data_IF_021182819212
#
_entry.id   IF_021182819212
#
_cell.length_a   1.000
_cell.length_b   1.000
_cell.length_c   1.000
_cell.angle_alpha   90.00
_cell.angle_beta   90.00
_cell.angle_gamma   90.00
#
_symmetry.space_group_name_H-M   'P 1'
#
loop_
_entity.id
_entity.type
_entity.pdbx_description
1 polymer ?
#
# COMPACT_ATOMS: atom_id res chain seq x y z
N UNK A 1 -52.07 -63.45 8.98
CA UNK A 1 -50.87 -62.83 9.15
C UNK A 1 -50.93 -61.19 8.57
N UNK A 2 -52.02 -60.78 7.05
CA UNK A 2 -52.10 -59.78 6.30
C UNK A 2 -52.58 -58.88 6.92
N UNK A 3 -53.63 -58.56 7.87
CA UNK A 3 -54.28 -57.00 8.32
C UNK A 3 -53.33 -56.59 9.45
N UNK A 4 -52.41 -56.65 9.48
CA UNK A 4 -51.64 -55.44 10.48
C UNK A 4 -50.91 -54.96 9.80
N UNK A 5 -50.50 -54.87 8.46
CA UNK A 5 -49.98 -54.19 7.62
C UNK A 5 -50.26 -52.70 7.02
N UNK A 6 -51.58 -52.86 6.37
CA UNK A 6 -52.11 -51.77 6.10
C UNK A 6 -52.38 -50.69 7.15
N UNK A 7 -53.05 -51.16 8.70
CA UNK A 7 -52.90 -49.79 9.41
C UNK A 7 -51.62 -49.08 10.03
N UNK A 8 -50.43 -49.63 9.76
CA UNK A 8 -49.36 -48.67 9.62
C UNK A 8 -48.64 -47.79 8.29
N UNK A 9 -49.08 -48.15 7.31
CA UNK A 9 -48.62 -46.94 6.14
C UNK A 9 -49.94 -45.96 6.26
N UNK A 10 -51.26 -46.51 6.49
CA UNK A 10 -51.89 -44.77 6.88
C UNK A 10 -51.78 -44.09 7.71
N UNK A 11 -50.87 -44.52 8.55
CA UNK A 11 -50.46 -43.23 10.16
C UNK A 11 -49.28 -43.01 9.54
N UNK A 12 -48.14 -43.55 8.67
CA UNK A 12 -47.44 -43.07 8.24
C UNK A 12 -47.20 -41.83 7.42
N UNK A 13 -48.20 -42.07 6.56
CA UNK A 13 -48.43 -41.18 5.59
C UNK A 13 -48.93 -39.57 5.77
N UNK A 14 -50.05 -40.00 7.07
CA UNK A 14 -50.68 -38.59 7.63
C UNK A 14 -49.92 -38.10 8.52
N UNK A 15 -48.39 -38.76 9.12
CA UNK A 15 -47.87 -37.88 9.83
C UNK A 15 -46.42 -37.68 8.78
N UNK A 16 -46.07 -38.04 7.85
CA UNK A 16 -45.30 -37.38 7.36
C UNK A 16 -45.66 -36.52 5.87
N UNK A 17 -47.04 -36.07 5.74
CA UNK A 17 -48.10 -34.96 5.45
C UNK A 17 -47.87 -33.58 6.13
N UNK A 18 -48.34 -33.95 7.37
CA UNK A 18 -48.39 -33.26 8.20
C UNK A 18 -46.92 -32.60 8.93
N UNK A 19 -45.82 -33.22 8.82
CA UNK A 19 -44.07 -33.18 8.66
C UNK A 19 -44.26 -31.63 7.57
N UNK A 20 -44.59 -32.44 6.39
CA UNK A 20 -44.00 -31.62 5.13
C UNK A 20 -45.06 -30.05 5.43
N UNK A 21 -46.40 -30.46 5.89
CA UNK A 21 -47.17 -29.00 5.74
C UNK A 21 -46.71 -27.97 7.29
N UNK A 22 -45.44 -28.68 8.13
CA UNK A 22 -44.99 -27.50 9.47
C UNK A 22 -43.37 -27.15 8.75
N UNK A 23 -43.28 -27.66 7.80
CA UNK A 23 -42.24 -27.79 7.04
C UNK A 23 -42.06 -26.54 5.98
N UNK A 24 -43.11 -26.17 5.53
CA UNK A 24 -43.91 -25.33 4.77
C UNK A 24 -44.21 -23.85 5.01
N UNK A 25 -44.10 -23.86 6.82
CA UNK A 25 -44.86 -22.24 7.34
C UNK A 25 -43.50 -21.40 8.35
N UNK A 26 -42.06 -21.94 7.82
CA UNK A 26 -41.16 -21.58 8.40
C UNK A 26 -40.46 -20.81 7.49
N UNK A 27 -40.95 -19.89 6.42
CA UNK A 27 -40.67 -19.21 5.21
C UNK A 27 -41.00 -17.98 6.15
N UNK A 28 -39.98 -17.47 7.22
CA UNK A 28 -39.40 -16.22 7.57
C UNK A 28 -39.24 -15.62 6.22
N UNK A 29 -40.13 -14.49 5.88
CA UNK A 29 -40.20 -13.38 5.31
C UNK A 29 -38.35 -13.00 5.73
N UNK A 30 -37.25 -12.61 4.63
CA UNK A 30 -36.23 -12.25 4.72
C UNK A 30 -36.48 -10.63 4.37
N UNK A 31 -36.77 -9.52 5.76
CA UNK A 31 -37.47 -8.54 5.35
C UNK A 31 -35.74 -8.16 4.88
N UNK A 32 -36.11 -7.82 3.30
CA UNK A 32 -35.07 -6.85 2.65
C UNK A 32 -35.41 -5.65 3.07
N UNK A 33 -34.39 -5.27 3.77
CA UNK A 33 -33.70 -4.08 4.19
C UNK A 33 -34.29 -2.98 4.04
N UNK A 34 -35.14 -1.87 4.05
CA UNK A 34 -35.68 -0.86 3.26
C UNK A 34 -34.59 -0.27 1.96
N UNK A 35 -34.78 -0.45 0.73
CA UNK A 35 -33.85 0.53 -0.05
C UNK A 35 -33.27 2.01 0.74
N UNK A 36 -31.87 2.02 0.77
CA UNK A 36 -31.81 3.39 1.46
C UNK A 36 -32.39 4.01 0.55
N UNK A 37 -31.83 5.62 0.79
CA UNK A 37 -32.21 6.92 -0.01
C UNK A 37 -30.59 7.42 -0.73
N UNK A 38 -29.80 6.56 -0.38
CA UNK A 38 -28.28 6.72 -1.05
C UNK A 38 -28.14 6.30 -2.59
N UNK A 39 -27.45 6.78 -2.87
CA UNK A 39 -27.39 6.85 -4.63
C UNK A 39 -25.55 7.76 -4.73
N UNK A 40 -24.94 7.09 -5.69
CA UNK A 40 -23.70 7.34 -5.92
C UNK A 40 -23.45 7.46 -7.59
N UNK A 41 -23.09 8.32 -8.20
CA UNK A 41 -22.82 8.81 -9.50
C UNK A 41 -21.60 8.68 -9.96
N UNK A 42 -21.18 8.08 -10.86
CA UNK A 42 -19.60 7.46 -11.11
C UNK A 42 -19.70 7.78 -12.56
N UNK A 43 -17.75 8.05 -13.06
CA UNK A 43 -17.76 8.59 -14.09
C UNK A 43 -16.42 7.37 -14.33
N UNK A 44 -16.55 6.63 -15.17
CA UNK A 44 -15.33 5.78 -15.58
C UNK A 44 -14.81 6.60 -16.84
N UNK A 45 -13.67 6.85 -16.47
CA UNK A 45 -12.30 7.80 -17.77
C UNK A 45 -11.43 6.60 -17.84
N UNK A 46 -11.01 6.78 -19.01
CA UNK A 46 -9.59 5.89 -19.74
C UNK A 46 -8.58 6.73 -19.58
N UNK A 47 -7.81 6.69 -19.01
CA UNK A 47 -6.59 7.65 -19.00
C UNK A 47 -5.53 7.25 -19.66
N UNK A 48 -5.64 6.58 -20.53
CA UNK A 48 -4.59 6.19 -21.86
C UNK A 48 -4.74 7.19 -22.79
N UNK A 49 -4.02 7.82 -23.45
CA UNK A 49 -4.20 8.66 -25.04
C UNK A 49 -4.88 8.04 -25.99
N UNK A 50 -5.61 8.28 -26.28
CA UNK A 50 -6.21 7.40 -27.58
C UNK A 50 -6.84 5.98 -27.42
N UNK A 51 -7.07 5.96 -25.92
CA UNK A 51 -7.63 4.96 -25.19
C UNK A 51 -8.88 4.25 -25.59
N UNK A 52 -8.79 2.85 -25.12
CA UNK A 52 -10.42 2.13 -25.50
C UNK A 52 -11.63 2.06 -24.72
N UNK A 53 -12.69 2.40 -25.71
CA UNK A 53 -13.54 2.47 -24.97
C UNK A 53 -13.97 1.89 -23.44
N UNK A 54 -14.55 3.10 -22.89
CA UNK A 54 -15.23 2.15 -21.36
C UNK A 54 -16.37 2.32 -21.41
N UNK A 55 -17.20 1.74 -22.25
CA UNK A 55 -18.39 1.57 -22.32
C UNK A 55 -18.86 0.05 -22.00
N UNK A 56 -20.19 -0.30 -21.41
CA UNK A 56 -20.21 -1.60 -20.90
C UNK A 56 -19.67 -2.47 -19.90
N UNK A 57 -18.18 -1.73 -19.38
CA UNK A 57 -17.90 -2.27 -17.87
C UNK A 57 -18.41 -2.64 -17.20
N UNK A 58 -18.67 -3.38 -16.30
CA UNK A 58 -19.05 -3.92 -15.04
C UNK A 58 -18.12 -3.60 -13.98
N UNK A 59 -18.83 -2.23 -13.41
CA UNK A 59 -18.19 -1.77 -12.72
C UNK A 59 -19.14 -2.14 -10.88
N UNK A 60 -18.15 -2.96 -9.95
CA UNK A 60 -18.60 -3.22 -8.51
C UNK A 60 -18.91 -2.26 -7.79
N UNK A 61 -19.84 -2.42 -6.76
CA UNK A 61 -19.50 -1.31 -5.47
C UNK A 61 -19.59 -2.40 -4.14
N UNK A 62 -18.46 -2.41 -4.05
CA UNK A 62 -18.95 -3.11 -2.82
C UNK A 62 -18.84 -2.17 -1.56
N UNK A 63 -19.96 -3.08 -0.19
CA UNK A 63 -20.63 -2.58 0.23
C UNK A 63 -19.79 -2.91 1.79
N UNK A 64 -19.36 -2.30 2.87
CA UNK A 64 -18.99 -2.30 4.19
C UNK A 64 -19.80 -1.94 5.25
N UNK A 65 -19.99 -3.21 6.35
CA UNK A 65 -20.74 -2.45 7.84
C UNK A 65 -19.64 -2.60 9.12
N UNK A 66 -19.30 -1.48 9.86
CA UNK A 66 -18.30 -1.82 10.43
C UNK A 66 -17.06 -2.30 10.00
N UNK A 67 -16.60 -1.59 8.84
CA UNK A 67 -15.63 -2.36 8.03
C UNK A 67 -15.56 -4.00 7.51
N UNK A 68 -16.68 -4.66 7.79
CA UNK A 68 -17.21 -5.57 7.56
C UNK A 68 -17.67 -5.79 6.15
N UNK A 69 -17.12 -6.85 5.08
CA UNK A 69 -18.01 -6.62 4.02
C UNK A 69 -19.05 -7.18 4.22
N UNK A 70 -20.80 -6.32 3.56
CA UNK A 70 -21.89 -6.34 3.88
C UNK A 70 -22.43 -7.05 2.14
N UNK A 71 -22.06 -6.90 1.13
CA UNK A 71 -22.44 -7.40 0.09
C UNK A 71 -22.05 -6.57 -1.55
N UNK A 72 -22.30 -6.75 -2.16
CA UNK A 72 -21.91 -6.28 -3.62
C UNK A 72 -23.10 -5.92 -4.57
N UNK A 73 -23.11 -4.91 -5.28
CA UNK A 73 -23.79 -4.69 -6.28
C UNK A 73 -23.18 -4.01 -7.91
N UNK A 74 -23.75 -4.56 -8.41
CA UNK A 74 -23.14 -4.25 -9.97
C UNK A 74 -23.64 -3.28 -10.81
N UNK A 75 -23.26 -2.59 -11.55
CA UNK A 75 -23.40 -1.31 -12.53
C UNK A 75 -22.88 -1.30 -13.92
N UNK A 76 -23.48 -1.02 -14.92
CA UNK A 76 -22.92 -0.95 -16.36
C UNK A 76 -22.65 0.16 -16.51
N UNK A 77 -21.57 0.35 -16.93
CA UNK A 77 -21.29 2.02 -17.81
C UNK A 77 -22.06 2.03 -19.06
N UNK A 78 -22.87 3.65 -19.12
CA UNK A 78 -22.70 4.17 -20.51
C UNK A 78 -22.02 4.69 -21.60
N UNK A 79 -22.33 4.77 -22.38
CA UNK A 79 -21.36 5.21 -23.88
C UNK A 79 -20.39 6.33 -23.71
N UNK A 80 -20.63 7.18 -22.37
CA UNK A 80 -20.08 7.83 -21.88
C UNK A 80 -18.98 7.70 -20.54
N UNK A 81 -19.01 6.59 -20.36
CA UNK A 81 -18.42 5.97 -19.24
C UNK A 81 -19.78 6.21 -17.85
N UNK A 82 -20.48 6.99 -18.01
CA UNK A 82 -20.95 7.05 -16.73
C UNK A 82 -21.80 5.52 -15.84
N UNK A 83 -21.86 5.62 -14.79
CA UNK A 83 -22.91 4.60 -14.07
C UNK A 83 -23.36 4.72 -12.79
N UNK A 84 -24.32 4.24 -12.09
CA UNK A 84 -25.01 5.22 -10.87
C UNK A 84 -25.39 3.61 -10.31
N UNK A 85 -25.12 3.97 -8.60
CA UNK A 85 -25.71 2.95 -7.83
C UNK A 85 -26.91 3.93 -6.85
N UNK A 86 -28.13 3.03 -6.45
CA UNK A 86 -29.22 3.40 -5.99
C UNK A 86 -29.79 2.83 -4.85
N UNK A 87 -30.26 3.36 -3.79
CA UNK A 87 -30.94 2.61 -2.95
C UNK A 87 -29.81 1.96 -1.60
N UNK A 88 -28.71 2.91 -1.34
CA UNK A 88 -27.35 2.58 -0.51
C UNK A 88 -27.72 3.43 0.76
N UNK A 89 -27.64 2.18 1.80
CA UNK A 89 -27.75 2.21 3.13
C UNK A 89 -27.04 3.97 3.68
N UNK A 90 -27.47 4.85 4.22
CA UNK A 90 -26.80 6.32 4.93
C UNK A 90 -26.49 6.51 5.27
N UNK A 91 -26.77 4.73 6.73
CA UNK A 91 -26.34 4.49 8.12
C UNK A 91 -25.27 4.93 8.56
N UNK A 92 -25.03 5.56 9.41
CA UNK A 92 -23.53 5.33 10.52
C UNK A 92 -23.09 3.99 10.37
N UNK A 93 -21.70 4.05 10.33
CA UNK A 93 -20.88 2.51 9.69
C UNK A 93 -20.79 2.18 8.43
N UNK A 94 -21.94 2.93 7.54
CA UNK A 94 -21.57 2.15 5.93
C UNK A 94 -20.70 2.67 5.34
N UNK A 95 -19.61 1.88 4.91
CA UNK A 95 -18.81 2.38 3.88
C UNK A 95 -19.54 1.72 2.69
N UNK A 96 -18.38 2.22 1.40
CA UNK A 96 -18.66 1.70 -0.29
C UNK A 96 -17.17 2.01 -0.61
N UNK A 97 -17.21 0.98 -1.55
CA UNK A 97 -15.61 1.18 -2.28
C UNK A 97 -16.32 0.70 -3.65
N UNK A 98 -15.91 1.74 -4.88
CA UNK A 98 -16.18 1.02 -6.40
C UNK A 98 -14.64 0.34 -6.92
N UNK A 99 -15.25 -0.68 -7.42
CA UNK A 99 -14.08 -1.47 -8.08
C UNK A 99 -14.62 -2.39 -9.31
N UNK A 100 -13.41 -2.25 -10.09
CA UNK A 100 -13.40 -3.14 -11.62
C UNK A 100 -12.25 -3.39 -11.88
N UNK A 101 -12.71 -4.76 -12.62
CA UNK A 101 -11.30 -5.22 -13.79
C UNK A 101 -11.59 -4.81 -15.00
N UNK A 102 -10.24 -4.08 -15.30
CA UNK A 102 -10.26 -3.71 -16.74
C UNK A 102 -9.09 -4.40 -17.65
N UNK A 103 -9.15 -4.50 -18.53
CA UNK A 103 -8.08 -5.37 -19.59
C UNK A 103 -7.40 -6.08 -18.85
N UNK A 104 -7.69 -7.29 -17.60
CA UNK A 104 -7.30 -8.00 -16.49
C UNK A 104 -6.73 -7.02 -15.09
N UNK A 105 -6.76 -5.77 -15.45
CA UNK A 105 -5.81 -5.01 -14.31
C UNK A 105 -7.53 -4.88 -13.26
N UNK A 106 -6.78 -5.13 -11.96
CA UNK A 106 -7.56 -4.53 -10.90
C UNK A 106 -7.73 -2.83 -10.76
N UNK A 107 -8.63 -2.37 -10.39
CA UNK A 107 -8.80 -0.70 -10.43
C UNK A 107 -9.76 -0.81 -9.23
N UNK A 108 -9.53 0.32 -7.84
CA UNK A 108 -10.31 -0.05 -6.73
C UNK A 108 -10.24 2.19 -6.56
N UNK A 109 -11.29 2.74 -6.25
CA UNK A 109 -11.44 3.57 -5.49
C UNK A 109 -10.94 3.93 -4.11
N UNK A 110 -11.39 4.54 -3.64
CA UNK A 110 -11.38 5.48 -2.31
C UNK A 110 -12.78 4.64 -1.58
N UNK A 111 -12.51 4.23 0.08
CA UNK A 111 -14.08 3.98 0.18
C UNK A 111 -14.36 4.96 1.17
N UNK A 112 -15.42 5.40 0.74
CA UNK A 112 -16.46 6.67 0.58
C UNK A 112 -18.02 6.10 1.47
N UNK A 113 -18.21 7.33 2.42
CA UNK A 113 -19.74 6.94 3.28
C UNK A 113 -20.58 7.78 2.79
N UNK A 114 -21.65 7.57 2.63
CA UNK A 114 -23.09 8.25 2.39
C UNK A 114 -23.61 8.84 3.90
N UNK A 115 -24.26 9.98 4.21
CA UNK A 115 -25.04 10.82 5.60
C UNK A 115 -26.45 11.07 5.08
N UNK A 116 -26.78 10.65 6.54
CA UNK A 116 -28.44 11.29 6.05
C UNK A 116 -28.50 13.12 5.14
N UNK A 117 -27.41 13.53 5.45
CA UNK A 117 -27.15 14.88 5.23
C UNK A 117 -26.82 15.11 3.61
N UNK A 118 -25.81 13.63 3.33
CA UNK A 118 -25.21 13.90 2.05
C UNK A 118 -25.83 12.39 1.78
N UNK A 119 -26.76 12.23 0.78
CA UNK A 119 -27.73 11.28 -0.03
C UNK A 119 -27.09 10.77 -1.04
N UNK A 120 -26.61 11.36 -1.56
CA UNK A 120 -25.70 11.47 -3.24
C UNK A 120 -24.41 12.19 -3.15
N UNK A 121 -23.18 11.02 -3.61
CA UNK A 121 -21.88 11.37 -3.72
C UNK A 121 -21.76 10.92 -4.91
N UNK A 122 -20.77 12.01 -5.80
CA UNK A 122 -19.79 11.48 -7.23
C UNK A 122 -18.64 10.94 -7.19
N UNK A 123 -18.30 9.91 -7.92
CA UNK A 123 -17.16 9.26 -8.13
C UNK A 123 -16.39 9.17 -9.50
N UNK A 124 -15.28 9.74 -9.60
CA UNK A 124 -14.30 9.04 -11.08
C UNK A 124 -13.29 8.32 -10.79
N UNK A 125 -13.44 7.17 -11.32
CA UNK A 125 -12.76 6.20 -11.23
C UNK A 125 -11.79 6.36 -12.64
N UNK A 126 -10.20 6.30 -12.67
CA UNK A 126 -9.69 6.56 -13.94
C UNK A 126 -9.15 4.83 -14.11
N UNK A 127 -9.17 4.22 -15.00
CA UNK A 127 -8.16 2.94 -15.45
C UNK A 127 -7.32 3.21 -16.90
N UNK A 128 -6.50 2.71 -17.35
CA UNK A 128 -5.76 2.45 -18.11
C UNK A 128 -5.81 1.12 -19.12
N UNK A 129 -5.74 1.14 -20.13
CA UNK A 129 -5.37 0.25 -21.35
C UNK A 129 -4.25 -0.31 -21.12
N UNK A 130 -4.32 -2.01 -20.84
CA UNK A 130 -3.12 -2.56 -20.99
C UNK A 130 -2.34 -2.85 -21.81
N UNK A 131 -0.45 -3.68 -20.89
CA UNK A 131 0.47 -3.92 -21.69
C UNK A 131 0.53 -4.86 -21.22
N UNK A 132 1.47 -5.92 -21.62
CA UNK A 132 2.52 -6.69 -21.14
C UNK A 132 3.88 -6.55 -21.57
N UNK A 133 4.05 -5.39 -21.95
CA UNK A 133 5.35 -4.89 -21.99
C UNK A 133 5.83 -3.88 -20.67
N UNK A 134 7.02 -4.27 -20.40
CA UNK A 134 7.16 -3.91 -19.27
C UNK A 134 8.33 -2.60 -20.05
N UNK A 135 8.47 -2.24 -21.03
CA UNK A 135 9.54 -1.32 -21.11
C UNK A 135 9.79 -0.26 -20.81
N UNK A 136 8.53 0.19 -20.50
CA UNK A 136 8.53 1.41 -19.60
C UNK A 136 8.44 1.01 -17.89
N UNK A 137 8.83 0.11 -17.55
CA UNK A 137 8.76 -0.26 -15.87
C UNK A 137 10.41 0.29 -15.47
N UNK A 138 10.73 1.02 -14.51
CA UNK A 138 12.18 1.35 -14.28
C UNK A 138 11.85 1.03 -12.35
N UNK A 139 13.24 1.16 -11.69
CA UNK A 139 13.09 1.49 -10.42
C UNK A 139 13.76 2.65 -9.94
N UNK A 140 13.06 4.06 -9.69
CA UNK A 140 13.40 5.36 -9.48
C UNK A 140 14.30 5.40 -8.15
N UNK A 141 14.28 4.40 -7.22
CA UNK A 141 14.67 4.50 -5.58
C UNK A 141 14.82 2.86 -5.13
N UNK A 142 15.96 2.92 -5.08
CA UNK A 142 15.80 1.28 -4.04
C UNK A 142 17.24 1.80 -2.88
N UNK A 143 16.71 0.97 -2.22
CA UNK A 143 17.18 1.17 -0.71
C UNK A 143 17.24 -0.55 -0.53
N UNK A 144 18.45 -0.95 0.02
CA UNK A 144 18.58 -2.18 1.06
C UNK A 144 19.05 -2.00 2.25
N UNK A 145 18.52 -1.90 3.56
CA UNK A 145 19.32 -1.31 4.45
C UNK A 145 18.92 -2.81 5.63
N UNK A 146 20.79 -3.04 5.92
CA UNK A 146 20.89 -4.25 6.84
C UNK A 146 20.85 -3.85 8.30
N UNK A 147 20.69 -4.44 9.21
CA UNK A 147 20.39 -3.82 10.53
C UNK A 147 20.98 -5.41 11.41
N UNK A 148 21.37 -5.36 12.70
CA UNK A 148 21.43 -6.68 13.05
C UNK A 148 20.24 -6.49 14.31
N UNK A 149 19.60 -8.07 14.11
CA UNK A 149 18.70 -9.24 14.74
C UNK A 149 19.50 -9.87 15.98
N UNK A 150 18.01 -10.27 16.31
CA UNK A 150 18.52 -11.41 17.60
C UNK A 150 19.80 -12.38 17.17
N UNK A 151 19.31 -13.12 15.86
CA UNK A 151 20.26 -14.19 15.92
C UNK A 151 20.52 -13.80 14.00
N UNK A 152 20.99 -13.17 13.63
CA UNK A 152 21.61 -12.55 12.24
C UNK A 152 21.01 -10.96 11.81
N UNK A 153 20.89 -10.95 10.55
CA UNK A 153 20.74 -9.89 9.75
C UNK A 153 19.14 -10.19 9.39
N UNK A 154 19.02 -8.77 9.49
CA UNK A 154 17.54 -8.31 9.46
C UNK A 154 17.71 -7.48 7.73
N UNK A 155 17.32 -7.47 7.05
CA UNK A 155 17.48 -6.97 6.01
C UNK A 155 16.30 -6.49 4.86
N UNK A 156 15.92 -4.91 5.07
CA UNK A 156 15.08 -4.49 4.34
C UNK A 156 15.16 -3.85 3.14
N UNK A 157 14.33 -4.10 2.49
CA UNK A 157 14.11 -3.42 1.10
C UNK A 157 13.10 -2.75 0.56
N UNK A 158 13.30 -1.66 0.36
CA UNK A 158 12.63 -0.18 -0.42
C UNK A 158 12.76 0.29 -1.54
N UNK A 159 11.50 -0.35 -2.56
CA UNK A 159 11.54 -0.09 -3.79
C UNK A 159 10.59 1.22 -3.91
N UNK A 160 10.74 1.94 -5.26
CA UNK A 160 10.08 2.60 -5.77
C UNK A 160 9.80 2.28 -7.08
N UNK A 161 9.12 1.52 -7.32
CA UNK A 161 9.15 1.47 -8.84
C UNK A 161 8.31 2.54 -9.55
N UNK A 162 8.32 2.51 -10.84
CA UNK A 162 7.79 3.82 -12.22
C UNK A 162 7.53 3.13 -13.35
N UNK A 163 6.53 3.16 -13.72
CA UNK A 163 5.57 2.98 -15.31
C UNK A 163 5.38 4.44 -15.35
N UNK A 164 6.62 4.42 -16.76
CA UNK A 164 6.52 5.90 -17.47
C UNK A 164 5.82 5.99 -18.60
N UNK A 165 4.56 5.14 -18.84
CA UNK A 165 3.97 4.77 -20.10
C UNK A 165 2.53 5.42 -19.55
N UNK A 166 1.31 5.38 -20.33
CA UNK A 166 0.31 6.06 -20.26
C UNK A 166 -0.63 4.39 -20.13
N UNK A 167 -0.29 3.56 -19.84
CA UNK A 167 -0.74 2.03 -19.74
C UNK A 167 -0.50 0.98 -18.47
N UNK A 168 -1.29 0.33 -17.65
CA UNK A 168 -0.97 -0.50 -16.96
C UNK A 168 -0.68 -1.60 -17.40
N UNK A 169 0.83 -2.27 -17.08
CA UNK A 169 1.83 -3.29 -17.32
C UNK A 169 0.74 -4.29 -16.31
N UNK A 170 0.74 -5.37 -16.71
CA UNK A 170 -0.65 -6.52 -16.15
C UNK A 170 0.84 -7.20 -16.00
N UNK A 171 2.31 -7.87 -16.21
CA UNK A 171 2.73 -8.45 -16.95
C UNK A 171 2.64 -9.48 -17.64
N UNK A 172 3.31 -10.82 -17.78
CA UNK A 172 3.44 -11.59 -18.91
C UNK A 172 3.07 -12.66 -18.65
N UNK A 173 2.49 -13.86 -19.46
CA UNK A 173 2.18 -15.34 -18.98
C UNK A 173 1.14 -16.09 -18.60
N UNK A 174 0.76 -16.98 -17.30
CA UNK A 174 -0.67 -17.66 -17.34
C UNK A 174 -0.73 -16.76 -16.06
N UNK A 175 -2.16 -16.70 -15.86
CA UNK A 175 -2.68 -16.07 -14.76
C UNK A 175 -2.33 -17.10 -13.55
N UNK A 176 -1.51 -16.57 -12.43
CA UNK A 176 -1.12 -17.42 -11.30
C UNK A 176 -2.33 -17.64 -10.40
N UNK A 177 -2.41 -18.53 -9.60
CA UNK A 177 -3.04 -18.84 -8.43
C UNK A 177 -3.56 -17.87 -7.82
N UNK A 178 -2.98 -16.50 -7.78
CA UNK A 178 -3.08 -15.25 -7.19
C UNK A 178 -4.25 -13.83 -7.65
N UNK A 179 -4.69 -14.88 -8.94
CA UNK A 179 -5.30 -14.14 -9.61
C UNK A 179 -4.95 -13.18 -10.68
N UNK A 180 -3.95 -12.26 -10.83
CA UNK A 180 -2.87 -12.13 -11.12
C UNK A 180 -1.53 -12.34 -12.28
N UNK A 181 -0.83 -11.97 -13.69
CA UNK A 181 0.06 -12.50 -13.97
C UNK A 181 1.26 -12.57 -13.06
N UNK A 182 2.24 -12.41 -13.54
CA UNK A 182 3.33 -12.37 -12.81
C UNK A 182 3.91 -11.23 -13.10
N UNK A 183 3.40 -9.87 -12.41
CA UNK A 183 3.90 -8.56 -13.15
C UNK A 183 4.92 -7.85 -12.74
N UNK A 184 5.33 -7.55 -11.64
CA UNK A 184 6.44 -7.02 -11.07
C UNK A 184 7.73 -7.89 -10.45
N UNK A 185 8.84 -8.21 -10.88
CA UNK A 185 9.70 -8.82 -10.37
C UNK A 185 10.53 -8.34 -9.28
N UNK A 186 10.13 -8.53 -8.02
CA UNK A 186 11.36 -8.16 -6.81
C UNK A 186 12.44 -8.78 -6.89
N UNK A 187 13.42 -8.45 -6.19
CA UNK A 187 14.92 -8.69 -5.93
C UNK A 187 14.48 -9.82 -5.05
N UNK A 188 15.57 -11.03 -5.99
CA UNK A 188 15.70 -12.32 -5.10
C UNK A 188 16.12 -12.23 -3.96
N UNK A 189 15.31 -13.38 -2.88
CA UNK A 189 15.87 -13.42 -1.69
C UNK A 189 16.75 -14.50 -1.73
N UNK A 190 18.02 -14.21 -0.95
CA UNK A 190 18.88 -15.61 -0.29
C UNK A 190 18.51 -16.54 0.06
N UNK A 191 18.75 -17.82 -0.09
CA UNK A 191 18.65 -19.04 -0.15
C UNK A 191 17.73 -19.38 1.60
N UNK A 192 18.58 -19.24 2.41
CA UNK A 192 18.40 -18.73 3.74
C UNK A 192 17.60 -17.83 4.00
N UNK A 193 17.01 -16.76 3.43
CA UNK A 193 16.14 -16.00 4.06
C UNK A 193 14.74 -16.40 4.70
N UNK A 194 14.21 -16.03 5.90
CA UNK A 194 13.15 -16.50 6.57
C UNK A 194 12.80 -15.47 6.81
N UNK A 195 11.56 -15.32 7.56
CA UNK A 195 10.47 -14.23 8.18
C UNK A 195 10.23 -13.23 7.29
N UNK A 196 10.33 -13.21 6.12
CA UNK A 196 9.48 -12.62 5.01
C UNK A 196 8.10 -11.66 5.20
N UNK A 197 8.09 -10.44 5.57
CA UNK A 197 6.75 -9.59 5.82
C UNK A 197 7.27 -8.92 4.58
N UNK A 198 5.71 -7.97 4.16
CA UNK A 198 5.66 -7.22 3.06
C UNK A 198 5.28 -5.91 3.81
N UNK A 199 5.28 -4.78 3.38
CA UNK A 199 4.77 -3.59 3.22
C UNK A 199 4.56 -2.66 1.97
N UNK A 200 4.76 -1.41 2.76
CA UNK A 200 4.20 -0.48 1.03
C UNK A 200 3.08 -0.75 0.44
N UNK A 201 2.84 -0.89 -0.80
CA UNK A 201 1.73 -1.49 -1.72
C UNK A 201 1.44 -2.67 -1.51
N UNK A 202 2.35 -3.43 -1.24
CA UNK A 202 2.72 -4.88 -1.79
C UNK A 202 1.72 -5.89 -0.46
N UNK A 203 0.95 -6.72 -1.43
CA UNK A 203 -0.37 -7.32 -0.83
C UNK A 203 -0.12 -8.72 -0.55
N UNK A 204 0.00 -9.35 0.46
CA UNK A 204 0.43 -10.56 1.38
C UNK A 204 -0.06 -11.99 0.17
N UNK A 205 -1.12 -11.44 -0.23
CA UNK A 205 -1.95 -12.36 -1.20
C UNK A 205 -1.62 -12.74 -2.59
N UNK A 206 -1.11 -11.60 -3.14
CA UNK A 206 -0.60 -10.92 -4.45
C UNK A 206 0.60 -11.58 -4.79
N UNK A 207 1.86 -10.86 -3.47
CA UNK A 207 2.84 -11.24 -3.65
C UNK A 207 3.47 -13.10 -3.71
N UNK A 208 4.06 -13.45 -4.79
CA UNK A 208 4.37 -15.15 -5.00
C UNK A 208 6.11 -15.13 -5.08
N UNK A 209 6.17 -16.06 -4.21
CA UNK A 209 7.62 -16.53 -4.51
C UNK A 209 7.87 -17.72 -5.49
N UNK A 210 8.78 -17.61 -6.26
CA UNK A 210 8.88 -18.67 -7.34
C UNK A 210 10.19 -19.46 -7.64
N UNK A 211 10.66 -20.15 -8.69
CA UNK A 211 11.55 -20.80 -8.59
C UNK A 211 13.14 -19.78 -8.64
N UNK A 212 12.50 -18.58 -9.43
CA UNK A 212 12.90 -17.73 -10.29
C UNK A 212 13.30 -16.71 -8.71
N UNK A 213 12.49 -16.04 -8.19
CA UNK A 213 12.42 -14.66 -7.38
C UNK A 213 11.43 -14.70 -6.68
N UNK A 214 10.93 -13.28 -6.24
CA UNK A 214 9.66 -13.20 -5.90
C UNK A 214 9.08 -12.14 -6.53
N UNK A 215 7.71 -12.59 -6.89
CA UNK A 215 6.53 -11.60 -7.94
C UNK A 215 5.53 -11.18 -7.33
N UNK A 216 5.24 -9.68 -7.15
CA UNK A 216 4.31 -8.88 -7.21
C UNK A 216 2.93 -9.31 -8.22
N UNK A 217 1.63 -9.94 -8.37
CA UNK A 217 0.54 -10.23 -9.73
C UNK A 217 0.00 -8.92 -9.48
N UNK A 218 -0.19 -7.78 -9.03
CA UNK A 218 -1.16 -6.63 -9.32
C UNK A 218 -0.41 -6.04 -10.30
N UNK A 219 -1.18 -5.29 -11.12
CA UNK A 219 -1.00 -4.21 -12.44
C UNK A 219 -0.22 -3.46 -11.50
N UNK A 220 1.20 -3.09 -12.77
CA UNK A 220 1.84 -1.81 -12.31
C UNK A 220 0.97 -0.88 -13.16
N UNK A 221 0.09 0.11 -12.99
CA UNK A 221 -0.16 1.69 -12.90
C UNK A 221 0.34 2.55 -13.47
N UNK A 222 0.07 3.29 -13.88
CA UNK A 222 0.77 4.38 -14.58
C UNK A 222 1.21 5.34 -13.47
N UNK A 223 2.43 5.76 -13.24
CA UNK A 223 3.04 6.64 -12.00
C UNK A 223 4.28 5.77 -11.22
N UNK A 224 4.24 5.86 -9.91
CA UNK A 224 4.80 5.57 -9.53
C UNK A 224 3.84 4.04 -7.77
N UNK A 225 5.33 3.39 -7.54
CA UNK A 225 4.13 2.15 -6.87
C UNK A 225 5.25 1.61 -5.66
N UNK A 226 5.40 2.18 -4.35
CA UNK A 226 6.50 1.54 -3.31
C UNK A 226 6.08 0.02 -2.68
N UNK A 227 7.32 -0.53 -3.11
CA UNK A 227 7.33 -2.19 -2.56
C UNK A 227 8.18 -1.98 -1.60
N UNK A 228 7.84 -2.10 -0.37
CA UNK A 228 8.99 -2.87 1.00
C UNK A 228 8.59 -3.94 1.27
N UNK A 229 9.61 -4.90 1.82
CA UNK A 229 9.88 -6.26 2.22
C UNK A 229 11.06 -6.14 3.32
N UNK A 230 11.00 -7.10 4.05
CA UNK A 230 11.72 -7.41 5.45
C UNK A 230 12.26 -8.97 5.26
N UNK A 231 13.29 -9.33 5.66
CA UNK A 231 13.65 -10.67 6.11
C UNK A 231 14.74 -10.65 6.36
N UNK A 232 14.97 -11.76 7.01
CA UNK A 232 16.06 -12.65 8.31
C UNK A 232 17.27 -12.89 7.27
N UNK A 233 18.33 -12.80 7.75
CA UNK A 233 19.55 -13.77 7.47
C UNK A 233 20.28 -13.99 8.26
N UNK A 234 20.86 -16.06 8.79
CA UNK A 234 20.65 -16.10 9.89
C UNK A 234 22.44 -16.07 9.47
N UNK A 235 23.55 -15.49 9.92
CA UNK A 235 24.92 -15.36 9.90
C UNK A 235 25.60 -16.54 10.72
N UNK A 236 26.68 -17.19 10.03
CA UNK A 236 27.24 -17.78 11.43
C UNK A 236 29.00 -17.71 10.89
N UNK A 237 29.47 -16.49 10.35
CA UNK A 237 30.78 -16.42 9.73
C UNK A 237 30.78 -14.22 10.17
N UNK A 238 31.58 -13.99 10.97
CA UNK A 238 32.07 -12.59 10.53
C UNK A 238 32.28 -11.60 9.29
N UNK A 239 31.66 -12.40 8.00
CA UNK A 239 31.33 -12.05 6.75
C UNK A 239 29.95 -12.49 6.44
N UNK A 240 29.33 -11.92 5.03
CA UNK A 240 28.47 -12.29 4.72
C UNK A 240 28.54 -11.23 2.71
N UNK A 241 28.00 -12.31 2.29
CA UNK A 241 28.01 -11.46 0.25
C UNK A 241 27.13 -11.46 -0.11
N UNK A 242 26.25 -10.01 -0.24
CA UNK A 242 25.30 -10.57 -1.07
C UNK A 242 25.42 -10.57 -2.35
N UNK A 243 24.73 -10.92 -3.34
CA UNK A 243 24.37 -10.97 -4.60
C UNK A 243 23.55 -10.48 -5.02
N UNK A 244 23.00 -9.26 -6.30
CA UNK A 244 21.74 -9.45 -6.50
C UNK A 244 21.96 -8.96 -7.93
N UNK A 245 21.36 -9.47 -8.81
CA UNK A 245 20.82 -9.26 -10.24
C UNK A 245 19.58 -8.08 -10.37
N UNK A 246 19.89 -7.43 -11.35
CA UNK A 246 18.66 -6.21 -11.08
C UNK A 246 17.78 -6.91 -12.55
N UNK A 247 16.68 -6.49 -12.05
CA UNK A 247 15.87 -6.99 -13.11
C UNK A 247 15.33 -5.76 -14.09
N UNK A 248 15.69 -4.79 -13.41
CA UNK A 248 14.76 -3.72 -14.03
C UNK A 248 15.54 -2.25 -13.79
N UNK A 249 16.31 -1.23 -15.11
CA UNK A 249 16.80 -0.23 -14.90
C UNK A 249 16.99 0.40 -13.36
N UNK A 250 17.75 1.10 -12.64
CA UNK A 250 18.02 1.52 -11.08
C UNK A 250 18.42 2.93 -11.07
N UNK A 251 17.32 4.02 -11.10
CA UNK A 251 17.89 5.01 -11.28
C UNK A 251 18.97 5.52 -10.13
N UNK A 252 18.78 5.11 -8.77
CA UNK A 252 19.75 5.62 -7.82
C UNK A 252 19.38 4.33 -6.60
N UNK A 253 20.23 3.55 -6.43
CA UNK A 253 20.64 2.64 -5.26
C UNK A 253 21.80 2.86 -4.00
N UNK A 254 20.92 2.62 -2.90
CA UNK A 254 21.48 2.86 -1.96
C UNK A 254 21.77 1.29 -1.09
N UNK A 255 22.80 0.98 -0.71
CA UNK A 255 22.95 0.07 0.31
C UNK A 255 23.42 0.39 1.73
N UNK A 256 22.42 0.18 2.60
CA UNK A 256 23.01 0.79 4.07
C UNK A 256 23.26 -0.40 5.17
N UNK A 257 24.16 -0.51 6.03
CA UNK A 257 24.59 -1.52 7.14
C UNK A 257 24.95 -0.73 8.26
N UNK A 258 23.94 -1.28 9.19
CA UNK A 258 24.12 -0.89 10.64
C UNK A 258 25.78 -0.92 11.31
N UNK A 259 26.46 -0.12 11.92
CA UNK A 259 27.16 -0.70 13.26
C UNK A 259 28.61 0.42 12.35
N UNK A 260 28.96 1.09 13.53
CA UNK A 260 30.57 1.80 13.05
C UNK A 260 31.61 0.69 12.52
N UNK A 261 31.41 0.07 13.27
CA UNK A 261 32.65 -1.17 12.83
C UNK A 261 32.31 -2.27 11.69
N UNK A 262 30.89 -2.24 11.48
CA UNK A 262 30.92 -3.12 10.12
C UNK A 262 31.28 -2.36 8.79
N UNK A 263 31.78 -3.05 8.07
CA UNK A 263 32.30 -2.84 6.14
C UNK A 263 31.52 -3.60 5.60
N UNK A 264 31.38 -2.73 4.82
CA UNK A 264 30.71 -2.87 3.57
C UNK A 264 31.39 -2.30 2.64
N UNK A 265 31.55 -3.29 0.99
CA UNK A 265 32.67 -3.06 -0.01
C UNK A 265 31.90 -3.37 -1.23
N UNK A 266 31.87 -3.04 -1.79
CA UNK A 266 31.34 -3.44 -3.29
C UNK A 266 32.26 -3.21 -4.77
N UNK A 267 32.25 -3.58 -5.51
CA UNK A 267 32.75 -3.40 -7.12
C UNK A 267 32.14 -2.08 -7.91
N UNK A 268 30.81 -2.39 -7.66
CA UNK A 268 29.71 -1.66 -8.77
C UNK A 268 29.70 -0.33 -7.66
N UNK A 269 29.24 -0.28 -5.95
CA UNK A 269 29.02 0.58 -5.35
C UNK A 269 30.21 1.75 -5.19
N UNK A 270 29.74 2.90 -4.56
CA UNK A 270 31.07 3.73 -4.12
C UNK A 270 30.82 3.82 -2.77
N UNK A 271 31.45 4.25 -1.71
CA UNK A 271 31.24 4.11 -0.48
C UNK A 271 30.99 5.80 0.06
N UNK A 272 30.21 5.91 0.37
CA UNK A 272 29.36 7.40 0.92
C UNK A 272 30.20 7.98 2.36
N UNK A 273 29.17 8.64 3.00
CA UNK A 273 29.17 9.33 4.09
C UNK A 273 28.59 8.72 4.85
N UNK A 274 28.92 8.02 6.58
CA UNK A 274 28.12 7.77 7.72
C UNK A 274 27.24 8.20 7.69
N UNK A 275 25.71 7.71 8.28
CA UNK A 275 25.01 8.48 8.33
C UNK A 275 24.23 8.06 9.95
N UNK A 276 24.10 8.99 10.14
CA UNK A 276 23.54 8.76 12.64
C UNK A 276 22.27 9.55 11.96
N UNK A 277 21.43 8.25 11.99
CA UNK A 277 19.85 8.20 12.06
C UNK A 277 19.45 7.97 13.59
N UNK A 278 19.32 9.06 14.59
CA UNK A 278 18.57 8.59 16.26
C UNK A 278 19.69 7.66 16.84
N UNK A 279 20.59 8.19 16.79
CA UNK A 279 22.03 7.43 17.19
C UNK A 279 22.64 6.22 16.21
N UNK A 280 22.09 5.54 15.81
CA UNK A 280 22.24 4.53 15.07
C UNK A 280 22.72 4.90 13.69
N UNK A 281 24.69 4.64 14.04
CA UNK A 281 25.21 4.65 12.58
C UNK A 281 25.24 3.77 11.43
N UNK A 282 24.95 4.28 10.64
CA UNK A 282 25.21 3.57 8.68
C UNK A 282 26.01 3.40 8.28
N UNK A 283 27.01 2.66 7.62
CA UNK A 283 27.64 2.68 6.30
C UNK A 283 27.00 2.49 5.08
N UNK A 284 27.14 3.41 3.98
CA UNK A 284 26.71 3.79 3.56
C UNK A 284 27.14 3.27 2.07
N UNK A 285 27.13 2.57 0.95
CA UNK A 285 27.16 2.26 -0.41
C UNK A 285 26.36 2.66 -1.59
N UNK A 286 26.78 3.69 -2.67
CA UNK A 286 26.00 4.01 -3.63
C UNK A 286 25.78 3.89 -4.75
N UNK A 287 25.18 3.75 -5.63
CA UNK A 287 25.76 3.66 -6.87
C UNK A 287 24.06 4.40 -8.10
N UNK A 288 24.52 5.38 -9.05
CA UNK A 288 23.56 5.57 -9.77
C UNK A 288 23.78 4.94 -10.94
N UNK A 289 22.41 4.93 -11.51
CA UNK A 289 21.81 4.17 -13.27
C UNK A 289 22.59 2.78 -13.34
N UNK A 290 21.91 1.99 -12.68
CA UNK A 290 22.66 0.52 -12.39
C UNK A 290 21.57 0.17 -13.65
N UNK A 291 22.02 -0.79 -15.16
CA UNK A 291 21.35 -1.09 -15.98
C UNK A 291 20.53 -2.24 -15.80
N UNK A 292 19.41 -2.90 -16.35
CA UNK A 292 18.52 -4.00 -15.80
C UNK A 292 19.82 -5.01 -16.74
N UNK A 293 19.90 -6.62 -15.88
CA UNK A 293 21.01 -7.49 -16.59
C UNK A 293 21.89 -7.58 -15.44
N UNK A 294 22.61 -5.50 -15.21
CA UNK A 294 23.71 -6.01 -14.23
C UNK A 294 23.44 -6.69 -13.08
N UNK A 295 24.99 -7.25 -12.39
CA UNK A 295 25.04 -8.20 -10.86
C UNK A 295 25.60 -6.86 -10.08
N UNK A 296 25.30 -6.57 -9.00
CA UNK A 296 25.71 -6.21 -7.58
C UNK A 296 26.50 -6.83 -6.75
N UNK A 297 27.48 -7.00 -6.33
CA UNK A 297 28.13 -7.95 -5.07
C UNK A 297 28.23 -6.94 -4.16
N UNK A 298 27.78 -7.14 -2.88
CA UNK A 298 28.47 -6.17 -1.56
C UNK A 298 29.00 -7.31 -0.51
N UNK A 299 30.23 -7.08 -0.59
CA UNK A 299 30.92 -7.99 0.44
C UNK A 299 30.74 -7.77 2.14
N UNK A 300 30.22 -7.97 2.95
CA UNK A 300 30.00 -6.92 4.38
C UNK A 300 31.34 -8.31 5.01
N UNK A 301 31.60 -7.50 6.23
CA UNK A 301 32.81 -7.86 7.79
C UNK A 301 32.83 -7.39 8.55
N UNK A 302 32.96 -7.44 9.79
CA UNK A 302 33.15 -7.13 10.95
C UNK A 302 31.38 -7.50 11.77
N UNK A 303 30.88 -8.70 11.33
CA UNK A 303 29.19 -8.66 11.25
C UNK A 303 29.41 -8.80 12.93
N UNK A 304 30.53 -10.04 13.21
CA UNK A 304 30.68 -10.16 15.04
C UNK A 304 31.01 -9.70 15.87
N UNK A 305 30.88 -8.61 16.34
CA UNK A 305 31.25 -7.26 17.00
C UNK A 305 30.28 -6.60 17.35
N UNK A 306 28.98 -6.19 15.84
CA UNK A 306 27.86 -5.94 16.56
C UNK A 306 26.44 -6.41 17.10
N UNK A 307 26.85 -7.97 17.42
CA UNK A 307 26.02 -8.42 18.33
C UNK A 307 25.93 -7.59 20.12
N UNK A 308 26.86 -6.90 20.09
CA UNK A 308 27.27 -6.85 21.61
C UNK A 308 27.01 -5.07 21.84
N UNK A 309 26.22 -4.75 20.48
CA UNK A 309 25.99 -3.46 21.11
C UNK A 309 24.43 -3.56 21.79
N UNK A 310 24.38 -3.31 22.72
CA UNK A 310 23.21 -3.43 23.61
C UNK A 310 21.73 -2.64 23.29
N UNK A 311 21.37 -3.83 22.82
CA UNK A 311 20.09 -3.46 22.54
C UNK A 311 19.02 -3.62 23.72
N UNK A 312 18.69 -1.78 23.39
CA UNK A 312 17.78 -1.44 24.52
C UNK A 312 16.41 -2.49 23.82
N UNK A 313 16.24 -3.46 24.78
CA UNK A 313 14.85 -4.23 24.36
C UNK A 313 13.62 -3.74 23.87
N UNK A 314 13.51 -3.52 22.71
CA UNK A 314 12.71 -3.01 21.69
C UNK A 314 12.42 -4.38 20.72
N UNK A 315 11.74 -5.15 21.57
CA UNK A 315 10.65 -6.38 21.54
C UNK A 315 9.49 -5.81 20.20
N UNK A 316 9.67 -5.97 18.96
CA UNK A 316 8.79 -4.73 18.15
C UNK A 316 9.61 -5.36 16.68
N UNK A 317 9.36 -6.04 16.06
CA UNK A 317 9.38 -5.71 14.78
C UNK A 317 9.00 -4.57 14.15
N UNK A 318 7.63 -4.59 14.39
CA UNK A 318 7.55 -3.03 13.66
C UNK A 318 8.16 -1.65 13.70
N UNK A 319 8.86 -1.46 15.00
CA UNK A 319 9.23 -0.42 15.25
C UNK A 319 10.67 0.29 14.95
N UNK A 320 11.02 -1.03 14.39
CA UNK A 320 12.62 -0.92 13.90
C UNK A 320 12.10 -0.89 12.03
N UNK A 321 11.20 -1.28 11.65
CA UNK A 321 11.34 -1.90 10.36
C UNK A 321 10.25 -0.06 9.56
N UNK A 322 9.68 0.89 10.89
CA UNK A 322 9.22 1.65 10.76
C UNK A 322 10.15 2.95 10.94
N UNK A 323 11.32 2.50 11.80
CA UNK A 323 12.82 3.80 11.80
C UNK A 323 13.37 3.66 10.32
N UNK A 324 13.48 2.04 10.22
CA UNK A 324 14.40 2.06 8.07
C UNK A 324 13.56 2.48 7.47
N UNK A 325 12.27 2.09 7.00
CA UNK A 325 11.41 2.89 6.15
C UNK A 325 11.50 4.72 6.41
N UNK A 326 11.46 4.98 7.66
CA UNK A 326 11.84 6.42 7.73
C UNK A 326 13.16 6.90 7.68
N UNK A 327 14.43 5.90 7.55
CA UNK A 327 15.46 6.36 7.18
C UNK A 327 15.64 6.29 5.82
N UNK A 328 15.32 5.28 5.20
CA UNK A 328 14.88 5.53 3.71
C UNK A 328 14.27 6.09 2.63
N UNK A 329 13.37 6.95 3.16
CA UNK A 329 12.53 8.17 3.09
C UNK A 329 13.10 9.32 2.80
N UNK A 330 14.43 9.67 4.35
CA UNK A 330 14.74 10.91 4.75
C UNK A 330 16.27 11.02 3.63
N UNK A 331 16.52 9.42 3.32
CA UNK A 331 17.53 8.90 2.03
C UNK A 331 17.59 9.30 1.21
N UNK A 332 15.87 9.51 0.48
CA UNK A 332 15.24 9.20 -1.00
C UNK A 332 14.89 10.46 -0.98
N UNK A 333 14.83 11.36 0.02
CA UNK A 333 14.82 12.84 -0.33
C UNK A 333 15.97 13.64 0.01
N UNK A 334 17.04 13.16 -0.43
CA UNK A 334 18.34 13.57 -0.11
C UNK A 334 18.75 14.18 0.80
N UNK A 335 18.54 14.60 1.73
CA UNK A 335 19.56 14.42 3.20
C UNK A 335 19.17 15.95 3.62
N UNK A 336 17.93 16.34 4.18
CA UNK A 336 17.31 17.67 4.97
C UNK A 336 17.49 18.48 3.88
N UNK A 337 18.22 18.86 3.03
CA UNK A 337 18.31 19.97 1.46
C UNK A 337 16.97 19.30 0.33
N UNK A 338 17.15 17.88 0.08
CA UNK A 338 16.35 17.70 -0.94
C UNK A 338 15.12 17.40 -1.02
N UNK A 339 14.70 17.18 0.29
CA UNK A 339 13.53 17.14 0.74
C UNK A 339 12.72 18.62 0.04
N UNK A 340 13.19 19.72 0.36
CA UNK A 340 12.94 20.97 -0.30
C UNK A 340 12.50 21.21 -1.45
N UNK A 341 13.83 20.97 -2.30
CA UNK A 341 14.24 20.63 -3.50
C UNK A 341 13.30 19.52 -4.57
N UNK A 342 13.36 18.91 -3.91
CA UNK A 342 12.16 17.88 -4.92
C UNK A 342 10.38 18.34 -4.53
N UNK A 343 10.26 19.19 -3.30
CA UNK A 343 8.77 19.69 -3.25
C UNK A 343 8.47 21.14 -4.14
N UNK A 344 9.94 21.68 -4.47
CA UNK A 344 9.87 22.82 -5.69
C UNK A 344 10.31 22.56 -7.16
N UNK A 345 10.91 21.19 -7.39
CA UNK A 345 11.04 20.53 -8.45
C UNK A 345 9.47 19.67 -8.85
N UNK A 346 8.79 19.79 -8.87
CA UNK A 346 7.50 18.67 -9.51
C UNK A 346 6.18 19.89 -9.72
N UNK A 347 7.10 20.22 -10.91
CA UNK A 347 5.94 21.16 -11.85
C UNK A 347 5.94 20.52 -13.03
N UNK A 348 5.11 20.25 -14.13
CA UNK A 348 4.49 20.18 -15.07
C UNK A 348 3.34 19.26 -14.61
N UNK A 349 1.99 19.72 -14.04
CA UNK A 349 1.45 20.47 -14.81
C UNK A 349 0.57 21.47 -14.05
N UNK A 350 0.54 22.59 -14.63
CA UNK A 350 -0.42 24.15 -13.94
C UNK A 350 -1.46 23.65 -13.08
N UNK A 351 -1.49 24.23 -11.42
CA UNK A 351 -2.74 24.66 -10.89
C UNK A 351 -1.60 25.80 -10.19
N UNK A 352 -1.61 26.99 -10.67
CA UNK A 352 -1.14 28.56 -9.63
C UNK A 352 -1.76 28.24 -8.52
N UNK A 353 -0.89 27.99 -7.27
CA UNK A 353 -0.98 28.14 -6.01
C UNK A 353 -0.15 29.32 -5.84
N UNK A 354 -0.87 30.58 -5.58
CA UNK A 354 -0.11 31.50 -4.69
C UNK A 354 -0.19 31.18 -3.13
N UNK A 355 0.93 31.06 -2.63
CA UNK A 355 1.12 30.73 -1.28
C UNK A 355 0.30 31.12 -0.30
N UNK A 356 -0.87 30.90 -0.25
CA UNK A 356 -1.52 30.86 0.66
C UNK A 356 -1.70 30.81 2.12
N UNK A 357 -1.47 31.44 2.90
CA UNK A 357 -1.47 30.88 4.24
C UNK A 357 -2.39 30.66 4.94
N UNK A 358 -3.67 30.77 4.83
CA UNK A 358 -5.18 29.81 5.26
C UNK A 358 -4.65 28.45 4.68
N UNK A 359 -4.13 28.06 3.73
CA UNK A 359 -3.70 26.57 3.44
C UNK A 359 -2.88 26.25 4.04
N UNK A 360 -1.88 26.23 4.47
CA UNK A 360 -0.54 25.92 5.08
C UNK A 360 -1.55 25.63 6.37
N UNK A 361 -1.84 26.83 7.41
CA UNK A 361 -2.87 26.65 8.78
C UNK A 361 -4.06 25.28 8.25
N UNK A 362 -4.70 25.11 7.08
CA UNK A 362 -5.49 24.23 7.37
C UNK A 362 -4.83 22.48 6.92
N UNK A 363 -3.85 22.56 6.58
CA UNK A 363 -2.99 21.27 6.51
C UNK A 363 -2.22 21.02 8.10
N UNK A 364 -1.63 22.02 8.40
CA UNK A 364 -0.72 21.92 9.72
C UNK A 364 -2.20 21.54 10.81
N UNK A 365 -3.54 22.02 10.68
CA UNK A 365 -4.23 21.77 11.34
C UNK A 365 -5.07 20.16 11.25
N UNK A 366 -4.55 20.04 10.40
CA UNK A 366 -4.99 18.33 9.66
C UNK A 366 -4.19 17.80 10.39
N UNK A 367 -2.61 17.80 10.10
CA UNK A 367 -1.63 17.00 10.91
C UNK A 367 -1.61 16.85 12.28
N UNK A 368 -1.90 17.85 13.32
CA UNK A 368 -2.15 18.19 14.50
C UNK A 368 -3.43 17.09 15.35
N UNK A 369 -4.18 17.15 14.10
CA UNK A 369 -5.45 16.16 14.43
C UNK A 369 -4.90 14.42 14.47
N UNK A 370 -4.26 14.16 12.68
CA UNK A 370 -3.58 12.81 12.94
C UNK A 370 -2.73 12.70 13.94
N UNK A 371 -1.92 13.42 14.33
CA UNK A 371 -1.14 13.14 15.42
C UNK A 371 -2.02 13.12 16.86
N UNK A 372 -3.17 13.64 17.11
CA UNK A 372 -3.89 13.85 18.45
C UNK A 372 -4.40 12.07 18.27
N UNK A 373 -4.77 11.72 17.01
CA UNK A 373 -5.57 10.58 16.68
C UNK A 373 -4.13 9.44 16.70
N UNK A 374 -3.03 9.65 16.78
CA UNK A 374 -2.00 8.51 16.71
C UNK A 374 -1.56 7.91 18.28
N UNK A 375 -1.85 9.67 18.60
CA UNK A 375 -1.62 9.36 20.67
C UNK A 375 -2.71 8.34 21.35
N UNK A 376 -4.19 9.25 20.78
CA UNK A 376 -5.09 8.28 21.60
C UNK A 376 -5.10 6.89 21.33
N UNK A 377 -4.69 6.38 19.92
CA UNK A 377 -4.42 4.95 20.10
C UNK A 377 -3.41 4.70 20.32
N UNK A 378 -2.41 4.99 21.06
CA UNK A 378 -0.98 4.73 21.48
C UNK A 378 -0.19 4.17 20.86
N UNK A 379 -0.61 4.83 19.52
CA UNK A 379 1.03 4.58 18.71
C UNK A 379 2.10 5.20 18.47
N UNK A 380 1.73 6.79 19.36
CA UNK A 380 2.85 7.24 19.86
C UNK A 380 2.72 7.76 21.37
N UNK A 381 4.31 7.56 21.83
CA UNK A 381 4.95 7.81 23.34
C UNK A 381 4.71 9.16 23.53
N UNK A 382 4.23 9.28 24.90
CA UNK A 382 3.52 10.68 25.25
C UNK A 382 4.74 11.69 25.51
N UNK A 383 5.70 11.07 25.43
CA UNK A 383 6.75 12.41 25.27
C UNK A 383 7.21 12.79 24.19
N UNK A 384 7.01 12.32 22.95
CA UNK A 384 7.20 11.99 21.41
C UNK A 384 5.48 13.01 20.84
N UNK A 385 4.72 12.44 21.75
CA UNK A 385 3.72 13.42 21.26
C UNK A 385 3.81 15.04 21.30
N UNK A 386 4.15 15.36 23.15
CA UNK A 386 3.82 16.59 23.33
C UNK A 386 4.95 17.25 23.18
N UNK A 387 6.28 16.61 22.84
CA UNK A 387 7.40 17.36 21.42
C UNK A 387 6.78 17.86 20.01
N UNK A 388 6.18 17.18 19.54
CA UNK A 388 5.41 17.32 17.68
C UNK A 388 4.17 18.26 17.81
N UNK A 389 3.74 17.91 19.21
CA UNK A 389 2.45 19.12 19.20
C UNK A 389 2.54 20.26 19.56
N UNK A 390 3.44 20.54 20.33
CA UNK A 390 4.18 21.81 20.48
C UNK A 390 4.79 22.47 19.76
N UNK A 391 5.50 21.50 18.87
CA UNK A 391 6.01 22.37 17.29
C UNK A 391 5.29 22.97 15.96
N UNK A 392 4.64 21.99 15.82
CA UNK A 392 3.53 22.36 14.96
C UNK A 392 2.27 23.12 15.48
N UNK A 393 2.28 23.34 16.66
CA UNK A 393 1.55 24.42 17.56
C UNK A 393 2.08 25.83 17.49
N UNK A 394 3.38 25.99 18.05
CA UNK A 394 3.95 26.74 17.78
C UNK A 394 4.28 27.29 16.06
N UNK A 395 4.40 26.58 14.90
CA UNK A 395 3.99 27.00 13.87
C UNK A 395 2.92 27.44 13.25
N UNK A 396 1.92 26.83 13.63
CA UNK A 396 0.70 27.60 13.55
C UNK A 396 0.16 28.89 14.54
N UNK A 397 0.51 29.11 15.35
CA UNK A 397 0.60 30.37 16.31
C UNK A 397 1.30 31.42 15.23
N UNK A 398 3.22 31.26 14.64
CA UNK A 398 3.53 31.98 13.62
C UNK A 398 2.59 32.40 12.40
N UNK A 399 2.06 31.17 11.97
CA UNK A 399 1.08 31.61 10.79
C UNK A 399 -0.43 32.27 11.11
N UNK A 400 -0.54 32.05 11.71
CA UNK A 400 -1.71 33.46 12.72
C UNK A 400 -1.21 34.48 12.72
N UNK A 401 0.05 34.77 13.26
CA UNK A 401 0.45 36.23 13.54
C UNK A 401 0.93 36.92 12.08
N UNK A 402 1.49 36.17 11.23
CA UNK A 402 1.56 36.70 9.93
C UNK A 402 0.49 36.81 8.96
N UNK A 403 -0.60 36.17 9.44
CA UNK A 403 -1.65 36.22 8.89
C UNK A 403 -2.79 37.83 9.14
N UNK A 404 -2.37 38.01 10.78
CA UNK A 404 -2.54 39.42 11.33
C UNK A 404 -2.00 40.72 10.74
N UNK A 405 -0.65 40.48 10.67
CA UNK A 405 0.19 41.53 10.71
C UNK A 405 -0.23 42.08 8.66
N UNK A 406 0.00 41.45 7.80
CA UNK A 406 -0.93 41.31 6.58
C UNK A 406 -2.17 42.44 6.51
N UNK A 407 -3.09 42.09 7.52
CA UNK A 407 -4.02 42.50 7.20
C UNK A 407 -4.87 43.57 8.08
N UNK A 408 -3.25 43.84 8.72
CA UNK A 408 -3.37 45.28 9.49
C UNK A 408 -2.77 46.30 9.05
N UNK A 409 -2.18 45.86 7.77
CA UNK A 409 -1.19 47.38 7.31
C UNK A 409 -2.12 47.36 5.59
N UNK A 410 -3.05 47.23 5.36
CA UNK A 410 -4.13 47.90 4.37
C UNK A 410 -4.99 49.33 4.41
#
# INVERSE_FOLDING_TARGET
MRDKAEAGEAVINRVALLSMILLLSLSTPVLAAEPGSGVIEGQLVNGTQGGSSVADQTVTLTSYLNAVEAGTTNAKTGTDGRFVFKGLSTSSGNSHRVKLKYQEADYSGEPFALTDNETTKSTILTVYDSTSSDGAVSVTTAFTIVAFGQDGLEVTEHLVFANDSDRAYIGSGEITSAGGKRTLKLPSLPTEATDLQYGGELVSGRVLPDFNGLFDTMAMLPGEKTAIYSYRVSVSSDSYKFVRKVDYPVASYSFLVQGENTRATSSRLAAGQIVDFQGIKFNILSADNIASGETIDIQLSGLSQAGNQTGSDTSGSNQQTILLVTLAVVLAAGGGAGFVYLLKKRNLQSVSLENNPEQLKQELLIEIAELDDDFESGKIKKETYSKLRAEMKSQLVELMQDSQEESGSG
#
